data_IF_798509521589
#
_entry.id   IF_798509521589
#
_cell.length_a   1.000
_cell.length_b   1.000
_cell.length_c   1.000
_cell.angle_alpha   90.00
_cell.angle_beta   90.00
_cell.angle_gamma   90.00
#
_symmetry.space_group_name_H-M   'P 1'
#
loop_
_entity.id
_entity.type
_entity.pdbx_description
1 polymer ?
2 polymer ?
3 non-polymer ?
4 water ?
#
# COMPACT_ATOMS: atom_id res chain seq x y z
N UNK A 1 -7.33 -12.96 -1.76
CA UNK A 1 -6.60 -11.69 -2.01
C UNK A 1 -5.14 -12.13 -1.91
N UNK A 2 -4.18 -11.31 -2.33
CA UNK A 2 -2.73 -11.57 -2.06
C UNK A 2 -2.16 -10.52 -1.10
N UNK A 3 -1.23 -10.93 -0.23
CA UNK A 3 -0.65 -10.02 0.77
C UNK A 3 0.56 -9.35 0.12
N UNK A 4 0.57 -8.01 0.07
CA UNK A 4 1.69 -7.27 -0.47
C UNK A 4 2.73 -7.12 0.64
N UNK A 5 4.00 -6.93 0.28
CA UNK A 5 4.96 -6.71 1.36
C UNK A 5 4.68 -5.42 2.10
N UNK A 6 4.90 -5.42 3.40
CA UNK A 6 4.87 -4.21 4.17
C UNK A 6 6.16 -3.92 4.88
N UNK A 7 6.38 -2.62 5.11
CA UNK A 7 7.60 -2.12 5.71
C UNK A 7 7.22 -1.15 6.83
N UNK A 8 8.11 -1.07 7.80
CA UNK A 8 8.03 -0.11 8.84
C UNK A 8 9.22 0.86 8.78
N UNK A 9 8.89 2.14 8.79
CA UNK A 9 9.87 3.20 8.67
C UNK A 9 10.73 3.28 9.91
N UNK A 10 12.05 3.30 9.70
CA UNK A 10 12.98 3.41 10.81
C UNK A 10 13.31 4.89 11.11
N UNK A 11 13.21 5.76 10.12
CA UNK A 11 13.62 7.17 10.24
C UNK A 11 12.56 7.96 9.49
N UNK A 12 12.39 9.24 9.80
CA UNK A 12 11.51 10.00 8.96
C UNK A 12 12.16 10.34 7.62
N UNK A 13 11.33 10.66 6.66
CA UNK A 13 11.80 11.04 5.36
C UNK A 13 10.91 12.09 4.75
N UNK A 14 11.55 13.06 4.12
CA UNK A 14 10.84 14.08 3.34
C UNK A 14 11.09 13.92 1.85
N UNK A 15 10.00 13.76 1.09
CA UNK A 15 10.06 13.58 -0.34
C UNK A 15 10.82 14.72 -0.96
N UNK A 16 11.83 14.40 -1.73
CA UNK A 16 12.60 15.39 -2.48
C UNK A 16 11.83 15.93 -3.71
N UNK A 17 10.88 15.17 -4.22
CA UNK A 17 10.05 15.64 -5.33
C UNK A 17 8.69 14.94 -5.30
N UNK A 18 7.85 15.27 -6.25
CA UNK A 18 6.50 14.67 -6.30
C UNK A 18 6.42 13.19 -6.59
N UNK A 19 7.49 12.56 -7.09
CA UNK A 19 7.48 11.13 -7.34
C UNK A 19 7.77 10.30 -6.04
N UNK A 20 8.29 10.95 -5.00
CA UNK A 20 8.67 10.34 -3.75
C UNK A 20 7.60 10.49 -2.71
N UNK A 21 7.71 9.68 -1.67
CA UNK A 21 6.70 9.60 -0.66
C UNK A 21 7.31 9.94 0.65
N UNK A 22 6.79 10.97 1.32
CA UNK A 22 7.21 11.28 2.67
C UNK A 22 6.58 10.34 3.73
N UNK A 23 7.24 10.18 4.86
CA UNK A 23 6.73 9.32 5.93
C UNK A 23 7.42 9.68 7.22
N UNK A 24 6.84 9.19 8.31
CA UNK A 24 7.40 9.32 9.64
C UNK A 24 7.81 8.00 10.25
N UNK A 25 8.61 8.08 11.30
CA UNK A 25 9.03 6.89 12.04
C UNK A 25 7.82 6.07 12.44
N UNK A 26 7.94 4.74 12.39
CA UNK A 26 6.81 3.86 12.63
C UNK A 26 5.76 3.68 11.56
N UNK A 27 5.76 4.49 10.51
CA UNK A 27 4.73 4.35 9.48
C UNK A 27 4.84 2.95 8.83
N UNK A 28 3.68 2.35 8.60
CA UNK A 28 3.54 1.08 7.93
C UNK A 28 3.18 1.33 6.47
N UNK A 29 4.13 1.04 5.59
CA UNK A 29 4.00 1.39 4.19
C UNK A 29 3.87 0.07 3.40
N UNK A 30 2.92 0.03 2.47
CA UNK A 30 2.70 -1.14 1.66
C UNK A 30 3.48 -0.96 0.37
N UNK A 31 4.20 -1.98 -0.04
CA UNK A 31 5.12 -1.90 -1.16
C UNK A 31 4.43 -2.45 -2.39
N UNK A 32 4.42 -1.65 -3.45
CA UNK A 32 3.83 -1.98 -4.73
C UNK A 32 4.86 -2.49 -5.70
N UNK A 33 6.13 -2.11 -5.54
CA UNK A 33 7.14 -2.44 -6.54
C UNK A 33 8.50 -2.19 -5.94
N UNK A 34 9.45 -3.08 -6.21
CA UNK A 34 10.84 -2.87 -5.84
C UNK A 34 11.82 -2.64 -7.00
N UNK A 35 12.56 -1.54 -6.92
CA UNK A 35 13.73 -1.27 -7.70
C UNK A 35 14.97 -1.37 -6.79
N UNK A 36 16.09 -1.03 -7.37
CA UNK A 36 17.37 -1.11 -6.69
C UNK A 36 17.41 0.13 -5.86
N UNK A 37 17.53 0.01 -4.57
CA UNK A 37 17.63 1.22 -3.75
C UNK A 37 16.36 1.98 -3.42
N UNK A 38 15.33 1.90 -4.25
CA UNK A 38 14.11 2.65 -4.12
C UNK A 38 12.93 1.72 -4.30
N UNK A 39 11.96 1.78 -3.42
CA UNK A 39 10.76 0.96 -3.50
C UNK A 39 9.56 1.86 -3.61
N UNK A 40 8.54 1.40 -4.31
CA UNK A 40 7.34 2.19 -4.50
C UNK A 40 6.33 1.77 -3.46
N UNK A 41 5.89 2.73 -2.64
CA UNK A 41 5.06 2.42 -1.51
C UNK A 41 3.79 3.20 -1.56
N UNK A 42 2.86 2.80 -0.70
CA UNK A 42 1.57 3.43 -0.53
C UNK A 42 1.28 3.56 0.98
N UNK A 43 0.88 4.75 1.42
CA UNK A 43 0.60 5.00 2.83
C UNK A 43 -0.55 6.01 2.83
N UNK A 44 -1.68 5.68 3.43
CA UNK A 44 -2.83 6.63 3.59
C UNK A 44 -3.24 7.36 2.34
N UNK A 45 -3.33 6.58 1.27
CA UNK A 45 -3.76 7.06 0.02
C UNK A 45 -2.74 7.83 -0.79
N UNK A 46 -1.48 7.89 -0.34
CA UNK A 46 -0.43 8.60 -1.05
C UNK A 46 0.52 7.52 -1.52
N UNK A 47 0.96 7.62 -2.77
CA UNK A 47 1.86 6.64 -3.35
C UNK A 47 3.12 7.33 -3.90
N UNK A 48 4.26 6.70 -3.73
CA UNK A 48 5.53 7.23 -4.16
C UNK A 48 6.70 6.35 -3.82
N UNK A 49 7.83 6.71 -4.39
CA UNK A 49 9.08 6.05 -4.20
C UNK A 49 9.75 6.45 -2.85
N UNK A 50 10.26 5.43 -2.13
CA UNK A 50 10.96 5.58 -0.84
C UNK A 50 12.32 4.97 -0.87
N UNK A 51 13.26 5.58 -0.13
CA UNK A 51 14.57 4.97 0.00
C UNK A 51 14.52 3.71 0.83
N UNK A 52 14.93 2.58 0.27
CA UNK A 52 14.71 1.32 0.94
C UNK A 52 15.59 1.09 2.18
N UNK A 53 16.61 1.91 2.42
CA UNK A 53 17.37 1.77 3.67
C UNK A 53 16.74 2.58 4.82
N UNK A 54 15.64 3.24 4.58
CA UNK A 54 14.89 3.94 5.64
C UNK A 54 13.86 3.08 6.31
N UNK A 55 13.68 1.83 5.86
CA UNK A 55 12.57 1.03 6.27
C UNK A 55 13.08 -0.36 6.51
N UNK A 56 12.28 -1.13 7.24
CA UNK A 56 12.56 -2.54 7.45
C UNK A 56 11.33 -3.33 7.14
N UNK A 57 11.49 -4.23 6.21
CA UNK A 57 10.41 -5.10 5.71
C UNK A 57 9.99 -6.11 6.83
N UNK A 58 8.70 -6.22 7.03
CA UNK A 58 8.10 -7.04 8.06
C UNK A 58 8.15 -8.55 7.61
N UNK A 59 8.65 -9.39 8.49
CA UNK A 59 8.67 -10.85 8.32
C UNK A 59 7.28 -11.37 7.96
N UNK A 60 7.20 -12.14 6.92
CA UNK A 60 5.96 -12.85 6.64
C UNK A 60 6.31 -14.35 6.43
N UNK A 61 5.30 -15.18 6.33
CA UNK A 61 5.52 -16.62 6.52
C UNK A 61 5.00 -17.45 5.33
N UNK A 62 4.89 -16.82 4.16
CA UNK A 62 4.38 -17.45 2.96
C UNK A 62 5.46 -17.55 1.91
N UNK A 63 6.26 -16.51 1.76
CA UNK A 63 7.29 -16.42 0.69
C UNK A 63 8.72 -16.44 1.19
N UNK A 64 8.91 -16.59 2.49
CA UNK A 64 10.24 -16.75 3.05
C UNK A 64 10.20 -17.88 4.07
N UNK A 65 11.36 -18.46 4.26
CA UNK A 65 11.59 -19.43 5.27
C UNK A 65 13.05 -19.52 5.65
N UNK A 66 13.33 -19.94 6.89
CA UNK A 66 14.73 -20.27 7.26
C UNK A 66 14.78 -21.38 8.36
N UNK B 1 3.38 11.01 -3.07
CA UNK B 1 2.84 12.24 -3.68
C UNK B 1 1.84 12.07 -4.81
N UNK B 2 1.66 10.89 -5.42
CA UNK B 2 0.35 10.66 -6.13
C UNK B 2 -0.74 10.32 -5.09
N UNK B 3 -1.93 10.90 -5.22
CA UNK B 3 -3.06 10.51 -4.38
C UNK B 3 -3.73 9.29 -5.05
N UNK B 4 -4.05 8.29 -4.29
CA UNK B 4 -4.85 7.17 -4.77
C UNK B 4 -6.29 7.36 -4.33
N UNK B 5 -7.28 6.96 -5.15
CA UNK B 5 -8.63 6.97 -4.59
C UNK B 5 -8.76 6.07 -3.42
N UNK B 6 -9.60 6.49 -2.48
CA UNK B 6 -9.94 5.68 -1.34
C UNK B 6 -11.45 5.58 -1.27
N UNK B 7 -11.95 4.48 -0.72
CA UNK B 7 -13.38 4.19 -0.81
C UNK B 7 -13.75 3.59 0.51
N UNK B 8 -15.02 3.67 0.87
CA UNK B 8 -15.53 3.09 2.11
C UNK B 8 -16.54 2.02 1.75
N UNK B 9 -16.50 0.87 2.40
CA UNK B 9 -17.47 -0.14 2.06
C UNK B 9 -18.87 0.23 2.60
N UNK B 10 -19.87 0.07 1.75
CA UNK B 10 -21.30 0.16 2.08
C UNK B 10 -21.82 -1.15 2.66
N UNK B 11 -21.28 -2.29 2.21
CA UNK B 11 -21.74 -3.64 2.58
C UNK B 11 -20.56 -4.56 2.81
N UNK B 12 -20.74 -5.65 3.57
CA UNK B 12 -19.64 -6.62 3.60
C UNK B 12 -19.56 -7.37 2.25
N UNK B 13 -18.35 -7.78 1.88
CA UNK B 13 -18.16 -8.65 0.72
C UNK B 13 -17.25 -9.82 1.11
N UNK B 14 -17.61 -11.00 0.69
CA UNK B 14 -16.74 -12.18 0.81
C UNK B 14 -16.20 -12.52 -0.61
N UNK B 15 -14.88 -12.49 -0.75
CA UNK B 15 -14.19 -12.85 -1.99
C UNK B 15 -14.70 -14.20 -2.53
N UNK B 16 -15.09 -14.23 -3.81
CA UNK B 16 -15.50 -15.50 -4.45
C UNK B 16 -14.38 -16.33 -4.96
N UNK B 17 -13.16 -15.79 -5.01
CA UNK B 17 -12.04 -16.55 -5.46
C UNK B 17 -10.80 -15.83 -4.93
N UNK B 18 -9.63 -16.35 -5.24
CA UNK B 18 -8.36 -15.84 -4.70
C UNK B 18 -7.94 -14.48 -5.22
N UNK B 19 -8.49 -14.02 -6.34
CA UNK B 19 -8.18 -12.70 -6.90
C UNK B 19 -9.00 -11.57 -6.27
N UNK B 20 -10.04 -11.94 -5.51
CA UNK B 20 -10.91 -10.91 -4.90
C UNK B 20 -10.51 -10.62 -3.48
N UNK B 21 -10.94 -9.45 -2.98
CA UNK B 21 -10.66 -9.00 -1.63
C UNK B 21 -11.94 -8.96 -0.80
N UNK B 22 -11.93 -9.63 0.34
CA UNK B 22 -13.03 -9.58 1.28
C UNK B 22 -12.92 -8.32 2.10
N UNK B 23 -14.05 -7.86 2.59
CA UNK B 23 -14.06 -6.64 3.40
C UNK B 23 -15.36 -6.54 4.22
N UNK B 24 -15.35 -5.64 5.20
CA UNK B 24 -16.52 -5.42 6.09
C UNK B 24 -17.04 -4.01 5.92
N UNK B 25 -18.26 -3.76 6.39
CA UNK B 25 -18.85 -2.42 6.28
C UNK B 25 -17.92 -1.49 7.04
N UNK B 26 -17.70 -0.30 6.51
CA UNK B 26 -16.84 0.66 7.11
C UNK B 26 -15.40 0.66 6.66
N UNK B 27 -14.88 -0.45 6.09
CA UNK B 27 -13.45 -0.59 5.73
C UNK B 27 -13.14 0.44 4.67
N UNK B 28 -11.98 1.11 4.82
CA UNK B 28 -11.50 2.13 3.90
C UNK B 28 -10.45 1.42 3.02
N UNK B 29 -10.68 1.38 1.73
CA UNK B 29 -9.87 0.61 0.81
C UNK B 29 -9.27 1.57 -0.15
N UNK B 30 -7.99 1.38 -0.43
CA UNK B 30 -7.29 2.13 -1.43
C UNK B 30 -7.35 1.43 -2.78
N UNK B 31 -7.59 2.21 -3.82
CA UNK B 31 -7.78 1.67 -5.14
C UNK B 31 -6.57 1.88 -5.95
N UNK B 32 -6.09 0.80 -6.58
CA UNK B 32 -4.83 0.78 -7.34
C UNK B 32 -5.03 0.70 -8.80
N UNK B 33 -6.17 0.20 -9.27
CA UNK B 33 -6.42 -0.01 -10.65
C UNK B 33 -7.92 -0.22 -10.80
N UNK B 34 -8.48 0.05 -11.97
CA UNK B 34 -9.91 -0.04 -12.23
C UNK B 34 -10.01 -0.81 -13.50
N UNK B 35 -10.94 -1.78 -13.58
CA UNK B 35 -11.32 -2.51 -14.81
C UNK B 35 -12.87 -2.51 -14.89
N UNK B 36 -13.53 -1.50 -15.44
CA UNK B 36 -15.03 -1.59 -15.53
C UNK B 36 -15.71 -1.75 -14.12
N UNK B 37 -16.57 -2.75 -13.92
CA UNK B 37 -17.25 -2.96 -12.63
C UNK B 37 -16.41 -3.42 -11.42
N UNK B 38 -15.17 -3.86 -11.67
CA UNK B 38 -14.31 -4.35 -10.62
C UNK B 38 -13.10 -3.44 -10.44
N UNK B 39 -12.75 -3.12 -9.20
CA UNK B 39 -11.61 -2.23 -8.92
C UNK B 39 -10.63 -2.99 -8.07
N UNK B 40 -9.34 -2.81 -8.30
CA UNK B 40 -8.36 -3.52 -7.52
C UNK B 40 -7.99 -2.74 -6.28
N UNK B 41 -8.31 -3.31 -5.13
CA UNK B 41 -8.16 -2.58 -3.87
C UNK B 41 -7.09 -3.15 -2.98
N UNK B 42 -6.72 -2.35 -1.98
CA UNK B 42 -5.72 -2.70 -0.98
C UNK B 42 -6.21 -2.34 0.42
N UNK B 43 -6.20 -3.28 1.33
CA UNK B 43 -6.75 -3.06 2.65
C UNK B 43 -5.89 -3.87 3.61
N UNK B 44 -5.20 -3.17 4.52
CA UNK B 44 -4.31 -3.82 5.51
C UNK B 44 -3.32 -4.77 4.87
N UNK B 45 -2.80 -4.35 3.72
CA UNK B 45 -1.78 -5.06 3.06
C UNK B 45 -2.23 -6.15 2.13
N UNK B 46 -3.52 -6.37 2.02
CA UNK B 46 -4.14 -7.42 1.20
C UNK B 46 -4.66 -6.71 -0.01
N UNK B 47 -4.42 -7.30 -1.16
CA UNK B 47 -4.83 -6.73 -2.42
C UNK B 47 -5.72 -7.66 -3.21
N UNK B 48 -6.76 -7.11 -3.81
CA UNK B 48 -7.61 -7.88 -4.75
C UNK B 48 -8.79 -7.13 -5.24
N UNK B 49 -9.54 -7.79 -6.12
CA UNK B 49 -10.60 -7.13 -6.82
C UNK B 49 -11.86 -7.04 -5.96
N UNK B 50 -12.54 -5.94 -6.11
CA UNK B 50 -13.80 -5.72 -5.37
C UNK B 50 -14.86 -5.17 -6.34
N UNK B 51 -16.17 -5.45 -6.08
CA UNK B 51 -17.25 -4.84 -6.86
C UNK B 51 -17.39 -3.33 -6.52
N UNK B 52 -17.34 -2.50 -7.55
CA UNK B 52 -17.33 -1.08 -7.30
C UNK B 52 -18.68 -0.54 -6.76
N UNK B 53 -19.77 -1.26 -6.97
CA UNK B 53 -21.03 -0.88 -6.31
C UNK B 53 -21.10 -1.23 -4.83
N UNK B 54 -20.08 -1.84 -4.24
CA UNK B 54 -20.16 -2.12 -2.83
C UNK B 54 -19.49 -1.04 -2.04
N UNK B 55 -18.94 -0.03 -2.71
CA UNK B 55 -18.20 0.98 -1.99
C UNK B 55 -18.59 2.36 -2.40
N UNK B 56 -18.21 3.36 -1.61
CA UNK B 56 -18.42 4.75 -1.97
C UNK B 56 -17.13 5.59 -1.83
N UNK B 57 -16.82 6.35 -2.87
CA UNK B 57 -15.64 7.22 -2.92
C UNK B 57 -15.58 8.21 -1.77
N UNK B 58 -14.38 8.46 -1.24
CA UNK B 58 -14.18 9.42 -0.16
C UNK B 58 -13.62 10.70 -0.77
N UNK B 59 -13.99 11.83 -0.18
CA UNK B 59 -13.66 13.19 -0.69
C UNK B 59 -12.17 13.54 -0.78
N UNK C 1 21.36 8.40 16.04
CA UNK C 1 20.00 8.80 15.53
C UNK C 1 20.13 9.55 14.19
N UNK C 2 21.12 9.15 13.40
CA UNK C 2 21.43 9.81 12.14
C UNK C 2 20.76 9.02 10.99
N UNK C 3 20.02 9.69 10.12
CA UNK C 3 19.44 8.99 8.97
C UNK C 3 20.55 8.58 8.01
N UNK C 4 20.41 7.43 7.29
CA UNK C 4 21.58 7.21 6.45
C UNK C 4 21.39 8.05 5.17
N UNK C 5 22.37 8.07 4.30
CA UNK C 5 22.16 8.77 3.05
C UNK C 5 21.25 7.96 2.19
N UNK C 6 20.51 8.61 1.32
CA UNK C 6 19.62 7.89 0.51
C UNK C 6 20.48 7.09 -0.49
N UNK C 7 19.91 6.04 -1.05
CA UNK C 7 20.62 5.25 -2.04
C UNK C 7 20.91 6.11 -3.27
N UNK C 8 22.19 6.21 -3.63
CA UNK C 8 22.65 7.01 -4.78
C UNK C 8 22.22 6.40 -6.06
N UNK C 9 20.94 6.61 -6.37
CA UNK C 9 20.33 5.84 -7.42
C UNK C 9 19.08 6.54 -7.88
X LIG D 1 6.34 4.55 -11.65
X LIG D 1 7.79 4.38 -12.06
X LIG D 1 6.26 5.58 -10.59
X LIG D 1 5.76 3.21 -11.29
X LIG D 1 5.57 5.13 -12.79
X LIG E 1 18.81 -2.85 -3.13
X LIG E 1 19.87 -2.11 -3.83
X LIG E 1 19.25 -4.24 -2.86
X LIG E 1 17.57 -2.85 -3.92
X LIG E 1 18.57 -2.17 -1.83
#
# INVERSE_FOLDING_TARGET
MSKLPQVKALYPYTAANDEELSFKVGDIITILEKDEGWWKGELNGQEGWIPNNYVKEILEHHHHHH
MSKLPQVKALYPYTAANDEELSFKVGDIITILEKDEGWWKGELNGQEGWIPNNYVKEILEHHHHHH
KVAPPIPHR
SO4 S O1 O2 O3 O4
SO4 S O1 O2 O3 O4
#
